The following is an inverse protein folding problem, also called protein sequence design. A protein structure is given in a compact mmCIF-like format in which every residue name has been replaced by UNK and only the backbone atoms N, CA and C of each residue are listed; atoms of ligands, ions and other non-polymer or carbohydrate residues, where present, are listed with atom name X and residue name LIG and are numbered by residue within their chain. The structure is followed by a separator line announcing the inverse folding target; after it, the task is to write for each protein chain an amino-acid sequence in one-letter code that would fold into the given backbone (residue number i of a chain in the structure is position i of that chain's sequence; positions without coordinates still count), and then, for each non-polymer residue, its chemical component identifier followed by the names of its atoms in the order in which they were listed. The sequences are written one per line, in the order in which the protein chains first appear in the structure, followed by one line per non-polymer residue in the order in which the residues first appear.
data_IF_339616137654
#
_entry.id   IF_339616137654
#
_cell.length_a   1.000
_cell.length_b   1.000
_cell.length_c   1.000
_cell.angle_alpha   90.00
_cell.angle_beta   90.00
_cell.angle_gamma   90.00
#
_symmetry.space_group_name_H-M   'P 1'
#
loop_
_entity.id
_entity.type
_entity.pdbx_description
1 polymer ?
#
# COMPACT_ATOMS: atom_id res chain seq x y z
N UNK A 1 4.48 22.46 3.28
CA UNK A 1 4.28 20.90 2.87
C UNK A 1 3.62 21.83 1.16
N UNK A 2 3.86 20.75 0.00
CA UNK A 2 3.21 21.10 -1.15
C UNK A 2 2.06 20.48 -1.13
N UNK A 3 0.59 20.67 -1.84
CA UNK A 3 -0.59 20.26 -1.97
C UNK A 3 -0.36 18.72 -2.56
N UNK A 4 0.82 18.16 -3.37
CA UNK A 4 1.19 16.76 -3.51
C UNK A 4 1.96 16.06 -3.07
N UNK A 5 2.06 15.88 -1.44
CA UNK A 5 2.39 15.60 -0.58
C UNK A 5 1.83 14.89 0.58
N UNK A 6 2.05 13.53 1.16
CA UNK A 6 1.06 13.32 2.38
C UNK A 6 2.17 12.47 3.57
N UNK A 7 2.22 12.64 4.95
CA UNK A 7 2.92 11.67 5.63
C UNK A 7 2.77 10.44 5.04
N UNK A 8 4.03 10.12 4.67
CA UNK A 8 4.30 8.34 4.76
C UNK A 8 4.93 7.56 5.58
N UNK A 9 4.52 6.52 5.75
CA UNK A 9 5.44 5.04 6.27
C UNK A 9 6.73 5.32 5.30
N UNK A 10 7.90 5.49 5.53
CA UNK A 10 9.26 5.28 5.16
C UNK A 10 9.39 4.24 4.31
N UNK A 11 9.02 2.39 4.91
CA UNK A 11 9.47 1.36 4.17
C UNK A 11 7.94 1.18 3.01
N UNK A 12 7.01 1.49 3.56
CA UNK A 12 5.76 1.53 2.24
C UNK A 12 6.03 2.62 0.99
N UNK A 13 7.21 3.93 1.36
CA UNK A 13 6.86 4.91 0.35
C UNK A 13 8.07 3.98 -0.65
N UNK A 14 9.29 3.45 0.03
CA UNK A 14 10.03 3.31 -0.70
C UNK A 14 9.85 1.62 -1.31
N UNK A 15 9.55 1.14 -0.99
CA UNK A 15 9.18 -0.64 -1.55
C UNK A 15 7.91 -0.66 -2.18
N UNK A 16 6.86 -0.75 -1.29
CA UNK A 16 5.06 -1.20 -2.04
C UNK A 16 4.36 -0.39 -2.85
N UNK A 17 4.65 0.99 -2.15
CA UNK A 17 4.20 2.06 -3.15
C UNK A 17 5.00 2.46 -3.78
N UNK A 18 6.43 2.29 -4.15
CA UNK A 18 7.42 2.11 -5.23
C UNK A 18 6.90 0.87 -6.10
N UNK A 19 6.47 -0.11 -6.05
CA UNK A 19 5.90 -1.45 -6.39
C UNK A 19 4.90 -0.91 -7.35
N UNK A 20 4.18 -0.39 -6.82
CA UNK A 20 2.91 0.17 -7.62
C UNK A 20 3.16 1.28 -8.65
N UNK A 21 3.98 2.14 -8.26
CA UNK A 21 4.48 3.08 -9.24
C UNK A 21 5.30 2.79 -10.26
N UNK A 22 5.92 1.60 -10.17
CA UNK A 22 6.65 0.84 -11.16
C UNK A 22 5.51 -0.15 -12.34
N UNK A 23 4.33 -0.59 -11.37
CA UNK A 23 3.36 -0.93 -12.35
C UNK A 23 2.74 -0.21 -13.52
N UNK A 24 2.28 1.20 -12.53
CA UNK A 24 2.09 1.97 -13.10
C UNK A 24 2.75 2.55 -14.40
N UNK A 25 4.18 2.83 -14.35
CA UNK A 25 5.32 2.71 -15.65
C UNK A 25 5.60 1.73 -16.50
N UNK A 26 5.07 0.69 -15.95
CA UNK A 26 4.90 -0.63 -16.63
C UNK A 26 4.10 -0.52 -17.69
N UNK A 27 2.68 -0.24 -16.76
CA UNK A 27 1.35 -0.42 -17.82
C UNK A 27 1.22 1.15 -18.91
N UNK A 28 1.43 2.36 -18.65
CA UNK A 28 2.04 3.16 -19.59
C UNK A 28 2.67 2.76 -20.96
N UNK A 29 3.50 1.54 -20.56
CA UNK A 29 4.47 1.46 -21.81
C UNK A 29 3.39 0.04 -22.49
N UNK A 30 2.97 -0.42 -21.81
CA UNK A 30 2.05 -1.61 -22.62
C UNK A 30 1.20 -0.72 -23.08
N UNK A 31 0.03 -0.23 -22.62
CA UNK A 31 -0.52 0.34 -23.28
C UNK A 31 -0.51 1.65 -24.15
N UNK A 32 0.49 1.90 -24.02
CA UNK A 32 0.67 3.16 -25.21
C UNK A 32 1.52 2.59 -26.36
N UNK A 33 2.61 1.65 -26.30
CA UNK A 33 2.94 0.75 -27.16
C UNK A 33 2.53 -0.42 -27.58
N UNK A 34 1.39 -0.81 -27.70
CA UNK A 34 -0.16 -1.43 -28.36
C UNK A 34 0.45 -1.15 -29.89
N UNK A 35 1.33 -1.61 -30.46
CA UNK A 35 1.26 -1.48 -31.89
C UNK A 35 0.73 -2.85 -32.50
N UNK A 36 0.20 -2.57 -33.17
CA UNK A 36 -0.10 -3.86 -34.02
C UNK A 36 0.54 -4.87 -34.44
N UNK A 37 0.56 -6.48 -34.11
CA UNK A 37 1.34 -7.40 -34.88
C UNK A 37 1.04 -6.98 -36.51
N UNK A 38 1.79 -7.01 -37.54
CA UNK A 38 1.90 -7.01 -38.65
C UNK A 38 0.89 -6.65 -39.63
N UNK A 39 0.31 -5.88 -40.51
CA UNK A 39 0.43 -5.49 -41.61
C UNK A 39 1.17 -4.75 -42.60
N UNK A 40 2.26 -5.66 -43.03
CA UNK A 40 3.32 -4.97 -44.22
C UNK A 40 2.07 -5.54 -45.53
N UNK A 41 1.37 -3.70 -45.62
CA UNK A 41 0.66 -3.89 -47.18
C UNK A 41 0.26 -2.53 -47.56
N UNK A 42 1.55 -2.12 -47.92
CA UNK A 42 1.48 -0.96 -48.63
C UNK A 42 0.34 -0.77 -49.32
N UNK A 43 -0.34 0.57 -49.02
CA UNK A 43 -1.16 1.25 -49.60
C UNK A 43 -0.92 2.82 -49.47
N UNK A 44 -0.73 3.80 -50.63
CA UNK A 44 -0.81 4.71 -50.42
C UNK A 44 -1.75 6.28 -50.67
N UNK A 45 -2.88 6.09 -49.90
CA UNK A 45 -3.84 7.17 -49.68
C UNK A 45 -4.61 7.31 -48.82
N UNK A 46 -4.43 7.89 -47.25
CA UNK A 46 -5.56 7.51 -46.67
C UNK A 46 -4.58 7.44 -44.98
N UNK A 47 -4.22 8.62 -44.84
CA UNK A 47 -3.45 8.49 -43.02
C UNK A 47 -4.32 8.12 -42.15
N UNK A 48 -5.11 6.56 -41.76
CA UNK A 48 -5.63 6.27 -40.10
C UNK A 48 -4.47 6.70 -38.86
N UNK A 49 -5.05 7.72 -38.30
CA UNK A 49 -4.17 8.56 -37.82
C UNK A 49 -4.17 7.12 -36.30
N UNK A 50 -2.95 6.71 -36.05
CA UNK A 50 -2.82 5.70 -34.77
C UNK A 50 -2.95 6.28 -33.76
N UNK A 51 -4.51 5.89 -33.13
CA UNK A 51 -4.67 6.08 -31.56
C UNK A 51 -4.32 5.18 -30.70
N UNK A 52 -2.95 6.10 -29.76
CA UNK A 52 -2.44 5.48 -28.88
C UNK A 52 -3.47 5.15 -27.81
N UNK A 53 -3.16 4.16 -26.69
CA UNK A 53 -4.04 3.90 -25.68
C UNK A 53 -3.43 5.10 -24.16
N UNK A 54 -4.08 5.55 -23.74
CA UNK A 54 -4.14 6.19 -22.45
C UNK A 54 -4.01 5.59 -20.88
N UNK A 55 -3.47 5.61 -20.00
CA UNK A 55 -3.81 5.56 -18.53
C UNK A 55 -3.87 6.63 -18.18
N UNK A 56 -5.18 6.79 -17.06
CA UNK A 56 -5.31 7.46 -16.24
C UNK A 56 -4.95 7.00 -15.03
N UNK A 57 -4.44 8.17 -14.27
CA UNK A 57 -3.96 7.78 -12.40
C UNK A 57 -4.76 9.08 -11.73
N UNK A 58 -4.67 8.42 -10.72
CA UNK A 58 -5.62 8.89 -9.23
C UNK A 58 -4.98 8.33 -8.24
N UNK A 59 -4.09 9.36 -7.50
CA UNK A 59 -3.60 8.86 -5.73
C UNK A 59 -4.44 9.89 -4.98
N UNK A 60 -4.56 9.47 -4.05
CA UNK A 60 -4.33 9.48 -3.00
C UNK A 60 -4.73 9.17 -1.66
N UNK A 61 -4.98 9.65 -0.13
CA UNK A 61 -4.95 9.16 1.55
C UNK A 61 -6.16 8.69 1.26
N UNK A 62 -6.52 8.04 1.98
CA UNK A 62 -7.78 7.25 2.66
C UNK A 62 -7.41 6.90 4.45
N UNK A 63 -8.73 7.41 4.58
CA UNK A 63 -8.77 7.30 6.56
C UNK A 63 -9.80 6.35 6.83
N UNK A 64 -9.21 4.69 6.66
CA UNK A 64 -10.19 3.69 7.00
C UNK A 64 -10.95 3.53 8.46
N UNK A 65 -11.64 2.97 8.99
CA UNK A 65 -12.14 2.62 10.08
C UNK A 65 -11.44 1.51 11.15
N UNK A 66 -11.28 1.23 11.69
CA UNK A 66 -10.79 0.61 13.12
C UNK A 66 -12.07 -0.36 14.01
N UNK A 67 -12.06 -1.89 14.07
CA UNK A 67 -13.54 -1.82 14.90
C UNK A 67 -12.67 -1.70 16.17
N UNK A 68 -13.59 -0.85 17.05
CA UNK A 68 -12.83 -0.98 18.84
C UNK A 68 -13.88 -1.08 19.35
N UNK A 69 -13.78 -1.88 20.49
CA UNK A 69 -14.63 -1.51 21.53
C UNK A 69 -14.29 -0.56 22.76
N UNK A 70 -15.41 0.22 23.06
CA UNK A 70 -14.99 1.40 23.97
C UNK A 70 -15.33 1.04 25.32
N UNK A 71 -14.10 1.15 26.19
CA UNK A 71 -14.24 0.83 27.87
C UNK A 71 -13.89 2.11 28.58
N UNK A 72 -14.96 2.47 29.37
CA UNK A 72 -15.20 3.22 30.39
C UNK A 72 -14.22 2.87 31.55
N UNK A 73 -12.72 3.32 31.85
CA UNK A 73 -12.49 2.99 33.32
C UNK A 73 -12.64 4.09 34.55
N UNK A 74 -12.88 3.02 35.53
CA UNK A 74 -12.90 3.71 36.98
C UNK A 74 -12.48 5.42 36.90
N UNK A 75 -13.04 5.89 37.00
CA UNK A 75 -12.74 7.67 36.79
C UNK A 75 -12.76 8.45 35.44
N UNK A 76 -13.73 7.74 34.70
CA UNK A 76 -14.25 8.67 33.45
C UNK A 76 -13.24 8.53 32.27
N UNK A 77 -12.32 7.98 32.29
CA UNK A 77 -11.27 7.51 30.97
C UNK A 77 -12.19 6.99 30.20
N UNK A 78 -11.95 6.96 28.43
CA UNK A 78 -12.27 6.32 27.83
C UNK A 78 -11.16 5.05 26.87
N UNK A 79 -10.85 4.20 26.83
CA UNK A 79 -10.28 3.51 26.52
C UNK A 79 -10.88 2.31 25.18
N UNK A 80 -10.30 2.64 24.29
CA UNK A 80 -10.40 1.90 22.66
C UNK A 80 -9.61 0.68 23.19
N UNK A 81 -10.24 0.07 23.42
CA UNK A 81 -9.57 -1.75 22.70
C UNK A 81 -10.15 -2.49 21.42
N UNK A 82 -8.89 -3.53 20.87
CA UNK A 82 -9.16 -3.79 19.61
C UNK A 82 -10.77 -4.65 19.86
N UNK A 83 -11.54 -4.68 18.87
CA UNK A 83 -12.46 -5.46 18.85
C UNK A 83 -12.01 -7.55 18.63
N UNK A 84 -12.54 -8.08 19.44
CA UNK A 84 -12.00 -9.40 19.39
C UNK A 84 -13.79 -10.08 19.46
N UNK A 85 -14.28 -10.54 17.79
CA UNK A 85 -15.48 -11.25 17.46
C UNK A 85 -15.43 -12.38 18.44
N UNK A 86 -14.53 -12.99 19.33
CA UNK A 86 -14.60 -14.42 20.22
C UNK A 86 -15.67 -13.54 21.05
N UNK A 87 -15.75 -12.48 21.63
CA UNK A 87 -16.59 -12.13 22.95
C UNK A 87 -18.04 -11.72 22.59
N UNK A 88 -18.97 -12.43 22.38
CA UNK A 88 -20.79 -12.03 22.40
C UNK A 88 -20.60 -10.84 23.25
N UNK A 89 -19.92 -10.46 24.23
CA UNK A 89 -20.34 -9.36 24.98
C UNK A 89 -20.21 -7.59 24.91
N UNK A 90 -19.54 -7.17 23.89
CA UNK A 90 -18.91 -6.16 23.69
C UNK A 90 -19.36 -5.62 22.82
N UNK A 91 -19.95 -4.38 22.43
CA UNK A 91 -20.39 -3.48 21.48
C UNK A 91 -19.18 -3.28 20.84
N UNK A 92 -18.81 -3.57 19.36
CA UNK A 92 -17.95 -2.72 18.47
C UNK A 92 -18.32 -1.65 17.96
N UNK A 93 -17.95 -0.67 17.91
CA UNK A 93 -18.01 0.72 17.04
C UNK A 93 -17.10 0.35 15.96
N UNK A 94 -17.07 1.14 15.07
CA UNK A 94 -16.41 1.69 13.91
C UNK A 94 -15.65 2.96 14.29
N UNK A 95 -14.46 3.22 14.24
CA UNK A 95 -13.91 4.32 14.57
C UNK A 95 -13.12 4.66 13.63
N UNK A 96 -12.70 6.03 13.34
CA UNK A 96 -11.27 6.50 12.29
C UNK A 96 -10.70 7.39 13.43
N UNK A 97 -8.94 7.04 13.22
CA UNK A 97 -7.96 7.44 14.39
C UNK A 97 -7.33 7.55 13.53
N UNK A 98 -6.33 8.82 13.51
CA UNK A 98 -4.67 9.25 13.00
C UNK A 98 -4.79 10.14 13.63
N UNK A 99 -3.15 9.98 13.39
CA UNK A 99 -1.74 10.75 13.96
C UNK A 99 -1.97 12.12 13.39
N UNK A 100 -1.70 13.21 13.96
CA UNK A 100 -1.41 14.72 13.06
C UNK A 100 0.27 15.38 13.06
N UNK A 101 0.82 14.77 12.53
CA UNK A 101 2.18 15.20 12.26
C UNK A 101 2.55 16.99 12.24
N UNK A 102 3.00 17.39 12.95
CA UNK A 102 3.42 19.01 12.63
C UNK A 102 3.71 19.43 13.99
N UNK A 103 3.91 21.43 14.11
CA UNK A 103 4.41 22.07 14.98
C UNK A 103 3.60 23.12 14.84
N UNK A 104 2.84 23.58 16.07
CA UNK A 104 2.06 24.60 16.40
C UNK A 104 0.73 24.36 15.33
N UNK A 105 0.55 25.80 14.25
CA UNK A 105 -0.57 26.01 13.60
C UNK A 105 -0.06 25.05 12.45
N UNK A 106 0.70 23.82 11.67
CA UNK A 106 0.92 23.29 10.86
C UNK A 106 0.95 22.03 10.59
N UNK A 107 -0.40 21.54 11.68
CA UNK A 107 -0.45 20.21 11.57
C UNK A 107 -1.18 19.37 10.15
N UNK A 108 -0.49 18.28 10.16
CA UNK A 108 -1.11 17.32 8.49
C UNK A 108 -1.35 16.23 8.91
N UNK A 109 -2.37 15.76 9.08
CA UNK A 109 -2.81 14.10 8.72
C UNK A 109 -2.15 13.67 8.39
N UNK A 110 -1.77 12.33 9.25
CA UNK A 110 -1.80 11.34 8.86
C UNK A 110 -1.97 10.24 8.37
N UNK A 111 -2.16 9.94 6.74
CA UNK A 111 -3.11 8.49 6.21
C UNK A 111 -3.26 7.59 7.01
N UNK A 112 -3.94 6.70 7.45
CA UNK A 112 -4.28 5.05 7.47
C UNK A 112 -3.53 4.29 6.88
N UNK A 113 -4.17 4.88 5.16
CA UNK A 113 -4.19 4.02 4.23
C UNK A 113 -3.44 5.12 2.81
N UNK A 114 -3.35 4.34 1.91
CA UNK A 114 -3.25 5.27 0.52
C UNK A 114 -3.89 4.41 -0.48
N UNK A 115 -4.27 5.10 -1.33
CA UNK A 115 -5.15 4.54 -2.54
C UNK A 115 -4.54 4.78 -4.08
N UNK A 116 -4.58 3.99 -5.09
CA UNK A 116 -4.13 4.42 -6.78
C UNK A 116 -5.06 3.78 -7.28
N UNK A 117 -6.14 4.45 -8.04
CA UNK A 117 -7.08 4.08 -8.90
C UNK A 117 -6.16 4.22 -10.43
N UNK A 118 -6.10 3.28 -11.44
CA UNK A 118 -5.55 3.16 -13.09
C UNK A 118 -6.72 3.18 -13.45
N UNK A 119 -7.25 3.78 -14.89
CA UNK A 119 -7.77 3.86 -16.25
C UNK A 119 -7.31 3.48 -17.42
N UNK A 120 -7.19 2.37 -18.00
CA UNK A 120 -6.97 2.39 -19.23
C UNK A 120 -8.06 2.52 -20.16
N UNK A 121 -7.53 3.35 -21.46
CA UNK A 121 -8.42 3.59 -22.35
C UNK A 121 -7.62 2.58 -23.78
N UNK A 122 -7.85 2.39 -24.55
CA UNK A 122 -7.35 1.20 -25.19
C UNK A 122 -8.52 1.20 -26.56
N UNK A 123 -7.90 0.98 -27.72
CA UNK A 123 -8.65 0.75 -28.55
C UNK A 123 -8.57 -0.82 -29.28
N UNK A 124 -10.05 -1.15 -30.01
CA UNK A 124 -10.29 -2.64 -30.07
C UNK A 124 -9.58 -2.41 -31.70
N UNK A 125 -9.25 -4.09 -32.35
CA UNK A 125 -9.50 -3.51 -33.89
C UNK A 125 -10.41 -3.37 -34.74
N UNK A 126 -11.68 -3.57 -34.06
CA UNK A 126 -12.81 -2.95 -34.88
C UNK A 126 -12.83 -1.08 -34.93
N UNK A 127 -12.15 -0.41 -34.32
CA UNK A 127 -12.21 0.84 -34.01
C UNK A 127 -12.97 1.09 -32.70
N UNK A 128 -13.67 0.12 -32.21
CA UNK A 128 -14.30 0.15 -30.48
C UNK A 128 -13.67 0.80 -29.37
N UNK A 129 -13.84 1.18 -28.25
CA UNK A 129 -13.07 1.79 -27.29
C UNK A 129 -13.16 0.86 -26.46
N UNK A 130 -12.40 0.69 -25.50
CA UNK A 130 -11.98 -0.29 -24.39
C UNK A 130 -11.54 0.49 -23.20
N UNK A 131 -12.58 0.48 -22.15
CA UNK A 131 -12.21 0.67 -20.95
C UNK A 131 -12.26 -0.37 -19.69
N UNK A 132 -10.46 -0.16 -19.30
CA UNK A 132 -10.15 -1.08 -17.95
C UNK A 132 -9.81 -0.22 -16.93
N UNK A 133 -10.37 -1.39 -15.69
CA UNK A 133 -9.16 -0.30 -14.45
C UNK A 133 -9.35 -1.10 -13.35
N UNK A 134 -8.37 -0.41 -12.23
CA UNK A 134 -7.70 -1.37 -11.27
C UNK A 134 -8.02 0.01 -10.16
N UNK A 135 -8.14 -0.81 -8.83
CA UNK A 135 -7.88 0.54 -7.67
C UNK A 135 -7.31 -0.68 -6.77
N UNK A 136 -6.54 0.32 -6.04
CA UNK A 136 -5.40 -0.26 -5.04
C UNK A 136 -5.36 0.40 -3.80
N UNK A 137 -5.62 -0.22 -2.71
CA UNK A 137 -5.58 0.50 -0.79
C UNK A 137 -4.09 -0.54 -0.27
N UNK A 138 -3.53 0.26 -0.10
CA UNK A 138 -1.84 -0.06 0.89
C UNK A 138 -2.17 0.75 2.12
N UNK A 139 -1.92 0.03 3.05
CA UNK A 139 -1.87 0.68 4.35
C UNK A 139 -0.75 0.90 4.52
N UNK A 140 -0.91 2.38 5.33
CA UNK A 140 0.26 3.59 5.54
C UNK A 140 1.38 3.15 6.64
N UNK A 141 2.05 1.77 6.55
CA UNK A 141 2.52 0.84 7.36
C UNK A 141 3.46 0.19 6.98
N UNK A 142 4.74 -0.61 7.68
CA UNK A 142 5.51 -1.33 7.15
C UNK A 142 4.86 -2.74 6.72
N UNK A 143 5.11 -3.19 4.89
CA UNK A 143 4.40 -4.55 4.89
C UNK A 143 5.58 -5.83 4.91
N UNK A 144 5.43 -6.57 6.11
CA UNK A 144 6.38 -7.27 6.23
C UNK A 144 6.26 -8.61 5.16
N UNK A 145 5.72 -8.77 4.80
CA UNK A 145 5.82 -10.48 3.88
C UNK A 145 4.91 -9.61 2.34
N UNK A 146 6.10 -9.88 1.56
CA UNK A 146 5.70 -9.42 0.05
C UNK A 146 4.52 -9.71 -0.40
N UNK A 147 3.22 -9.70 -0.37
CA UNK A 147 1.87 -10.36 -1.53
C UNK A 147 2.05 -9.56 -2.66
N UNK A 148 1.64 -10.39 -3.36
CA UNK A 148 1.42 -10.15 -5.31
C UNK A 148 0.64 -8.26 -4.99
N UNK A 149 0.79 -7.69 -5.57
CA UNK A 149 -0.25 -6.36 -5.57
C UNK A 149 -1.92 -6.43 -5.56
N UNK A 150 -2.16 -7.09 -6.93
CA UNK A 150 -3.70 -7.79 -6.92
C UNK A 150 -4.38 -7.89 -5.41
N UNK A 151 -2.95 -8.30 -4.46
CA UNK A 151 -4.08 -8.70 -3.00
C UNK A 151 -4.78 -7.28 -2.61
N UNK A 152 -4.04 -6.32 -3.04
CA UNK A 152 -4.30 -4.90 -2.61
C UNK A 152 -5.54 -3.79 -3.41
N UNK A 153 -5.91 -4.97 -4.26
CA UNK A 153 -6.89 -4.95 -5.56
C UNK A 153 -8.36 -4.62 -4.96
N UNK A 154 -9.00 -3.54 -4.77
CA UNK A 154 -10.27 -3.50 -3.98
C UNK A 154 -11.16 -2.74 -5.23
N UNK A 155 -12.81 -3.08 -5.44
CA UNK A 155 -13.87 -2.95 -6.31
C UNK A 155 -13.43 -1.27 -6.02
N UNK A 156 -13.66 -0.74 -7.25
CA UNK A 156 -13.87 0.83 -7.28
C UNK A 156 -14.37 1.64 -6.58
N UNK A 157 -15.70 1.05 -6.20
CA UNK A 157 -17.25 1.32 -5.24
C UNK A 157 -17.16 1.29 -3.99
N UNK A 158 -15.96 0.51 -3.68
CA UNK A 158 -15.86 0.60 -2.16
C UNK A 158 -14.69 1.83 -1.60
N UNK A 159 -13.93 1.86 -2.26
CA UNK A 159 -13.07 2.95 -2.66
C UNK A 159 -13.86 4.53 -2.59
N UNK A 160 -14.47 4.78 -3.11
CA UNK A 160 -15.56 5.44 -3.23
C UNK A 160 -16.48 6.00 -1.94
N UNK A 161 -16.71 4.62 -1.72
CA UNK A 161 -17.21 4.80 -0.50
C UNK A 161 -17.18 5.54 0.61
N UNK A 162 -15.78 4.79 0.70
CA UNK A 162 -14.58 5.36 2.52
C UNK A 162 -14.14 6.54 2.05
N UNK A 163 -13.65 7.37 0.63
CA UNK A 163 -13.34 8.36 0.33
C UNK A 163 -14.20 9.64 -0.06
N UNK A 164 -15.55 9.40 -0.49
CA UNK A 164 -16.33 10.30 -0.75
C UNK A 164 -16.50 11.12 -1.42
N UNK A 165 -15.42 10.31 -2.86
CA UNK A 165 -15.11 10.77 -3.97
C UNK A 165 -15.92 10.13 -5.20
N UNK A 166 -15.87 10.61 -6.25
CA UNK A 166 -16.36 8.93 -7.74
C UNK A 166 -15.31 9.46 -8.36
N UNK A 167 -14.84 8.48 -8.96
CA UNK A 167 -13.79 8.11 -9.85
C UNK A 167 -14.27 8.39 -10.95
N UNK A 168 -13.94 9.11 -12.00
CA UNK A 168 -14.24 9.03 -13.47
C UNK A 168 -15.92 8.94 -13.47
N UNK A 169 -16.53 10.01 -13.43
CA UNK A 169 -18.13 9.76 -13.16
C UNK A 169 -18.82 9.77 -14.21
N UNK A 170 -18.17 9.67 -15.62
CA UNK A 170 -18.72 9.68 -16.84
C UNK A 170 -18.54 8.41 -17.53
N UNK A 171 -17.89 7.38 -16.84
CA UNK A 171 -17.39 6.03 -17.16
C UNK A 171 -18.78 5.00 -17.13
N UNK A 172 -19.40 4.74 -18.52
CA UNK A 172 -20.43 3.80 -18.00
C UNK A 172 -19.52 2.16 -17.67
N UNK A 173 -19.85 2.14 -16.38
CA UNK A 173 -19.23 1.35 -15.44
C UNK A 173 -19.47 -0.27 -15.29
N UNK A 174 -20.61 -0.58 -16.47
CA UNK A 174 -20.81 -1.46 -16.51
C UNK A 174 -20.08 -2.26 -18.06
N UNK A 175 -19.46 -1.70 -18.23
CA UNK A 175 -18.88 -2.13 -19.98
C UNK A 175 -16.77 -1.34 -19.37
N UNK A 176 -16.88 -1.65 -17.90
CA UNK A 176 -15.27 -1.46 -17.76
C UNK A 176 -14.86 -2.53 -17.02
N UNK A 177 -13.96 -3.29 -18.37
CA UNK A 177 -13.03 -4.63 -17.71
C UNK A 177 -11.94 -4.38 -16.32
N UNK A 178 -11.70 -5.39 -15.81
CA UNK A 178 -10.33 -5.54 -14.18
C UNK A 178 -8.65 -5.19 -15.38
N UNK A 179 -8.29 -4.61 -15.14
CA UNK A 179 -7.05 -4.22 -15.68
C UNK A 179 -6.32 -4.88 -15.59
N UNK A 180 -6.47 -5.57 -13.95
CA UNK A 180 -5.47 -6.91 -13.67
C UNK A 180 -5.35 -7.83 -14.28
N UNK A 181 -6.57 -7.90 -14.61
CA UNK A 181 -7.03 -9.50 -16.04
C UNK A 181 -5.89 -9.48 -16.91
N UNK A 182 -6.14 -8.22 -17.58
CA UNK A 182 -5.54 -8.27 -18.92
C UNK A 182 -4.25 -8.04 -19.09
N UNK A 183 -3.81 -7.41 -17.96
CA UNK A 183 -2.33 -7.14 -17.76
C UNK A 183 -1.39 -7.91 -16.75
N UNK A 184 -2.09 -8.48 -16.16
CA UNK A 184 -1.14 -9.13 -14.68
C UNK A 184 -0.17 -8.37 -13.46
N UNK A 185 -1.49 -7.37 -12.77
CA UNK A 185 -1.12 -6.68 -11.98
C UNK A 185 -0.05 -7.30 -10.83
N UNK A 186 1.44 -7.59 -10.92
CA UNK A 186 2.15 -7.57 -9.91
C UNK A 186 3.55 -7.26 -10.92
N UNK A 187 4.70 -6.58 -9.84
CA UNK A 187 5.94 -6.40 -10.08
C UNK A 187 6.11 -7.04 -8.61
N UNK A 188 7.42 -7.66 -8.37
CA UNK A 188 8.17 -7.72 -7.36
C UNK A 188 8.70 -6.77 -6.90
N UNK A 189 9.29 -6.77 -5.73
CA UNK A 189 10.12 -6.03 -4.78
C UNK A 189 11.65 -5.68 -5.45
N UNK A 190 12.73 -5.19 -5.99
CA UNK A 190 13.72 -5.11 -6.12
C UNK A 190 14.43 -6.00 -5.09
N UNK A 191 15.17 -6.55 -6.01
CA UNK A 191 15.82 -7.47 -4.24
C UNK A 191 16.63 -6.25 -3.60
N UNK A 192 17.63 -4.75 -3.79
CA UNK A 192 17.92 -4.12 -3.44
C UNK A 192 17.18 -3.44 -1.89
N UNK A 193 15.70 -3.47 -2.15
CA UNK A 193 15.05 -3.29 -1.53
C UNK A 193 14.12 -4.21 -0.15
N UNK A 194 14.92 -5.30 -0.61
CA UNK A 194 14.37 -6.58 0.12
C UNK A 194 14.89 -6.50 1.83
N UNK A 195 15.88 -5.86 2.24
CA UNK A 195 16.43 -5.25 3.32
C UNK A 195 15.30 -4.17 3.99
N UNK A 196 14.82 -3.61 3.48
CA UNK A 196 14.26 -2.46 4.28
C UNK A 196 13.00 -3.56 5.05
N UNK A 197 12.47 -4.15 4.34
CA UNK A 197 11.28 -4.73 4.82
C UNK A 197 11.92 -5.46 6.26
N UNK A 198 12.74 -5.98 5.92
CA UNK A 198 13.76 -7.10 7.22
C UNK A 198 13.88 -5.72 8.42
N UNK A 199 14.38 -4.64 8.27
CA UNK A 199 14.50 -3.67 8.64
C UNK A 199 13.65 -2.46 9.79
N UNK A 200 12.43 -2.41 9.32
CA UNK A 200 11.53 -2.11 9.75
C UNK A 200 10.60 -3.25 10.21
N UNK A 201 10.97 -4.57 9.82
CA UNK A 201 9.97 -5.70 10.65
C UNK A 201 10.61 -5.65 12.11
N UNK A 202 12.41 -5.70 12.47
CA UNK A 202 12.75 -5.58 13.97
C UNK A 202 12.18 -4.13 14.39
N UNK A 203 12.31 -2.86 13.68
CA UNK A 203 11.74 -1.38 14.16
C UNK A 203 10.44 -1.67 14.78
N UNK A 204 9.67 -2.54 14.21
CA UNK A 204 7.92 -2.90 14.42
C UNK A 204 7.60 -3.72 15.84
N UNK A 205 8.67 -4.53 16.21
CA UNK A 205 8.77 -5.40 17.55
C UNK A 205 8.26 -4.51 18.28
N UNK A 206 7.49 -4.79 19.52
CA UNK A 206 6.79 -4.41 20.72
C UNK A 206 7.70 -4.59 21.78
N UNK A 207 8.31 -6.27 21.45
CA UNK A 207 8.98 -6.93 22.92
C UNK A 207 10.23 -7.41 22.43
N UNK A 208 11.17 -7.49 23.36
CA UNK A 208 12.51 -8.18 23.61
C UNK A 208 12.04 -9.83 22.49
N UNK A 209 11.27 -10.81 23.41
CA UNK A 209 10.99 -12.23 22.95
C UNK A 209 10.62 -11.90 21.59
N UNK A 210 9.30 -10.46 21.35
CA UNK A 210 9.20 -11.07 19.68
C UNK A 210 10.49 -10.52 18.28
N UNK A 211 11.11 -9.70 19.16
CA UNK A 211 12.53 -9.29 18.13
C UNK A 211 13.51 -10.63 18.16
N UNK A 212 13.70 -11.34 19.32
CA UNK A 212 14.41 -12.19 19.16
C UNK A 212 13.69 -13.17 18.21
N UNK A 213 12.07 -13.49 18.08
CA UNK A 213 12.39 -14.11 16.91
C UNK A 213 12.24 -13.85 15.65
N UNK A 214 12.07 -12.89 15.48
CA UNK A 214 12.33 -12.25 14.17
C UNK A 214 13.84 -11.93 13.55
N UNK A 215 14.38 -11.67 14.56
CA UNK A 215 16.15 -11.84 14.14
C UNK A 215 16.26 -13.30 13.90
N UNK A 216 16.37 -14.01 14.75
CA UNK A 216 16.62 -16.00 14.33
C UNK A 216 15.95 -16.48 13.24
N UNK A 217 14.48 -15.69 12.99
CA UNK A 217 13.79 -15.96 11.58
C UNK A 217 14.61 -15.33 10.52
N UNK A 218 15.07 -14.10 10.46
CA UNK A 218 16.13 -13.91 9.43
C UNK A 218 17.40 -14.46 9.45
N UNK A 219 18.11 -14.50 10.73
CA UNK A 219 19.63 -15.98 10.47
C UNK A 219 18.90 -16.71 9.95
N UNK A 220 17.85 -17.62 9.82
CA UNK A 220 17.69 -18.68 9.03
C UNK A 220 17.92 -18.80 7.86
N UNK A 221 16.84 -17.64 7.49
CA UNK A 221 16.63 -16.85 5.75
C UNK A 221 17.95 -16.88 4.99
N UNK A 222 18.87 -16.17 6.03
CA UNK A 222 20.15 -16.04 5.33
C UNK A 222 21.14 -16.78 5.40
N UNK A 223 21.08 -18.05 6.48
CA UNK A 223 21.43 -19.28 6.34
C UNK A 223 21.27 -19.89 5.24
N UNK A 224 19.94 -20.59 5.09
CA UNK A 224 19.31 -21.03 3.53
C UNK A 224 19.82 -20.98 2.47
N UNK A 225 20.13 -19.54 2.70
CA UNK A 225 20.57 -18.60 1.13
C UNK A 225 22.34 -18.62 1.41
N UNK A 226 23.15 -19.21 2.10
CA UNK A 226 24.51 -19.51 2.26
C UNK A 226 25.07 -17.96 2.59
N UNK A 227 24.08 -17.08 3.02
CA UNK A 227 24.67 -15.88 3.18
C UNK A 227 24.39 -15.60 4.86
N UNK A 228 25.22 -14.11 5.40
CA UNK A 228 25.67 -14.07 6.27
C UNK A 228 24.23 -12.87 6.22
N UNK A 229 23.87 -12.54 7.41
CA UNK A 229 23.06 -11.64 7.90
C UNK A 229 23.88 -10.07 7.49
N UNK A 230 22.67 -9.17 6.72
CA UNK A 230 23.44 -8.12 6.49
C UNK A 230 23.60 -7.56 7.62
N UNK A 231 24.94 -6.73 7.79
CA UNK A 231 25.58 -5.62 8.55
C UNK A 231 24.47 -4.87 9.17
N UNK A 232 23.68 -4.03 8.18
CA UNK A 232 22.24 -3.64 8.68
C UNK A 232 21.72 -3.88 9.46
N UNK A 233 20.85 -5.15 9.27
CA UNK A 233 19.81 -5.84 9.98
C UNK A 233 20.52 -6.10 11.42
N UNK A 234 21.71 -6.50 11.45
CA UNK A 234 22.66 -6.97 12.78
C UNK A 234 22.66 -5.58 13.72
N UNK A 235 23.30 -4.49 12.96
CA UNK A 235 22.82 -3.27 14.00
C UNK A 235 21.72 -3.07 14.08
N UNK A 236 20.30 -2.90 13.61
CA UNK A 236 19.20 -2.71 13.63
C UNK A 236 19.15 -3.12 14.79
N UNK A 237 18.95 -4.83 14.91
CA UNK A 237 18.66 -5.33 16.48
C UNK A 237 19.56 -5.17 17.26
N UNK A 238 20.08 -5.00 17.40
CA UNK A 238 20.82 -4.05 18.50
C UNK A 238 20.89 -3.84 19.02
N UNK A 239 20.42 -2.00 18.08
CA UNK A 239 19.77 -0.51 18.19
C UNK A 239 18.63 -0.93 19.46
N UNK A 240 17.47 -1.59 18.26
CA UNK A 240 16.20 -2.13 19.03
C UNK A 240 16.21 -2.95 20.19
N UNK A 241 16.96 -3.54 20.50
CA UNK A 241 17.16 -4.74 22.15
C UNK A 241 17.34 -3.38 22.87
N UNK A 242 18.42 -2.26 22.81
CA UNK A 242 18.60 -1.12 23.85
C UNK A 242 17.55 -0.44 23.55
N UNK A 243 16.68 -0.27 23.10
CA UNK A 243 15.35 0.86 22.53
C UNK A 243 14.33 -0.26 23.69
N UNK A 244 14.03 -1.01 23.51
CA UNK A 244 12.95 -1.68 24.30
C UNK A 244 13.54 -2.61 25.90
N UNK A 245 14.74 -2.22 26.10
CA UNK A 245 15.10 -2.54 27.50
C UNK A 245 15.15 -1.07 28.17
N UNK A 246 15.38 0.04 27.55
CA UNK A 246 14.89 1.45 28.54
C UNK A 246 13.66 1.64 28.43
N UNK A 247 12.82 1.07 27.42
CA UNK A 247 11.64 1.06 27.28
C UNK A 247 11.00 0.13 29.00
N UNK A 248 11.30 -0.83 28.98
CA UNK A 248 11.03 -1.40 29.86
C UNK A 248 11.30 -1.12 31.36
N UNK A 249 12.56 -0.41 31.63
CA UNK A 249 13.24 -0.15 32.76
C UNK A 249 12.55 0.99 33.37
N UNK A 250 12.06 2.13 32.36
CA UNK A 250 11.07 3.20 32.73
C UNK A 250 9.73 2.84 32.93
N UNK A 251 9.33 2.15 32.07
CA UNK A 251 8.19 1.39 32.59
C UNK A 251 7.47 0.48 34.27
N UNK A 252 8.83 0.37 34.42
CA UNK A 252 9.18 -0.41 36.15
C UNK A 252 9.23 0.58 36.96
N UNK A 253 9.78 1.81 36.89
CA UNK A 253 10.02 2.70 37.43
C UNK A 253 8.52 3.85 38.24
N UNK A 254 7.42 3.60 36.83
CA UNK A 254 6.70 4.45 37.01
C UNK A 254 5.58 3.85 38.07
N UNK A 255 5.19 2.32 37.76
CA UNK A 255 4.37 1.17 38.60
C UNK A 255 4.99 1.01 39.94
#
# INVERSE_FOLDING_TARGET
MNANIVPQDRTLNVVDWLRLENLTRKLIREICSSEEPHRSSITPSGGVEKKNGKLYVVSGPVFLPTHVSIERCRGGAVMLAPCDHSSTSRVCKQIVQYELTGKGNQMVAVPTHLYKVLLAKTYKEDGGVRYESAAFVLPNKPIIEELPLWWYQVPMEKLEHVTGLSFFPYLNRSQVGDLCQSYQCNIQTEPLFRRYRQVAWLQHAESIPELRRIYTHLESESFKKKETVDTVIQKEYQRRVKELAAETVSRTSES
#
